data_IF_841005086220
#
_entry.id   IF_841005086220
#
_cell.length_a   1.000
_cell.length_b   1.000
_cell.length_c   1.000
_cell.angle_alpha   90.00
_cell.angle_beta   90.00
_cell.angle_gamma   90.00
#
_symmetry.space_group_name_H-M   'P 1'
#
loop_
_entity.id
_entity.type
_entity.pdbx_description
1 polymer ?
#
# COMPACT_ATOMS: atom_id res chain seq x y z
N UNK A 1 27.60 -7.01 -3.60
CA UNK A 1 26.93 -6.70 -4.41
C UNK A 1 26.48 -5.35 -4.15
N UNK A 2 26.08 -3.97 -5.03
CA UNK A 2 25.40 -2.80 -4.69
C UNK A 2 24.90 -2.42 -5.62
N UNK A 3 23.39 -2.12 -4.84
CA UNK A 3 22.26 -1.63 -5.19
C UNK A 3 22.01 0.00 -5.24
N UNK A 4 22.00 0.25 -6.27
CA UNK A 4 21.38 1.63 -6.67
C UNK A 4 19.61 2.12 -6.90
N UNK A 5 19.14 2.60 -5.84
CA UNK A 5 17.56 2.97 -5.94
C UNK A 5 17.35 4.41 -6.37
N UNK A 6 17.46 4.94 -8.13
CA UNK A 6 16.80 5.51 -8.64
C UNK A 6 15.26 6.22 -8.79
N UNK A 7 15.26 6.97 -9.04
CA UNK A 7 13.42 7.82 -9.01
C UNK A 7 13.52 7.40 -11.01
N UNK A 8 12.49 7.10 -11.25
CA UNK A 8 12.10 6.56 -12.52
C UNK A 8 12.41 7.80 -14.19
N UNK A 9 12.09 8.89 -13.38
CA UNK A 9 12.95 9.92 -14.05
C UNK A 9 14.07 10.43 -14.71
N UNK A 10 15.09 9.62 -13.17
CA UNK A 10 16.64 9.74 -13.27
C UNK A 10 17.23 8.71 -13.84
N UNK A 11 16.28 7.71 -14.40
CA UNK A 11 16.85 6.51 -14.56
C UNK A 11 17.87 6.56 -15.76
N UNK A 12 17.30 7.46 -16.98
CA UNK A 12 18.87 7.54 -18.08
C UNK A 12 19.72 8.44 -17.69
N UNK A 13 19.94 9.76 -17.00
CA UNK A 13 20.54 10.19 -16.45
C UNK A 13 22.18 9.06 -15.41
N UNK A 14 21.22 8.18 -14.59
CA UNK A 14 21.97 7.28 -13.52
C UNK A 14 22.69 6.72 -14.51
N UNK A 15 22.32 5.73 -15.74
CA UNK A 15 22.57 4.75 -16.41
C UNK A 15 23.94 5.74 -17.30
N UNK A 16 23.64 6.76 -17.80
CA UNK A 16 24.54 7.55 -18.55
C UNK A 16 25.58 8.05 -17.55
N UNK A 17 25.30 8.62 -16.59
CA UNK A 17 27.03 8.41 -15.39
C UNK A 17 27.55 7.06 -15.28
N UNK A 18 26.76 5.98 -15.05
CA UNK A 18 27.37 4.64 -14.56
C UNK A 18 28.15 4.15 -15.68
N UNK A 19 28.03 4.56 -17.39
CA UNK A 19 28.23 4.17 -17.93
C UNK A 19 29.45 5.25 -18.68
N UNK A 20 29.41 6.60 -18.25
CA UNK A 20 30.67 6.96 -18.41
C UNK A 20 31.71 6.73 -17.22
N UNK A 21 31.64 6.07 -16.67
CA UNK A 21 32.49 5.57 -15.27
C UNK A 21 32.78 3.88 -15.44
N UNK A 22 32.23 3.70 -16.93
CA UNK A 22 32.53 2.51 -17.34
C UNK A 22 31.73 1.14 -16.21
N UNK A 23 30.87 1.46 -15.85
CA UNK A 23 30.13 0.29 -15.15
C UNK A 23 28.63 0.54 -15.86
N UNK A 24 28.87 -0.97 -16.07
CA UNK A 24 27.82 -1.54 -17.29
C UNK A 24 26.81 -1.97 -15.90
N UNK A 25 25.62 -1.81 -16.60
CA UNK A 25 24.15 -1.90 -15.15
C UNK A 25 23.96 -3.54 -16.04
N UNK A 26 23.73 -4.43 -14.24
CA UNK A 26 23.09 -5.44 -14.80
C UNK A 26 21.74 -5.11 -15.48
N UNK A 27 21.40 -5.93 -16.49
CA UNK A 27 20.23 -5.67 -17.28
C UNK A 27 18.93 -6.59 -16.56
N UNK A 28 19.17 -7.82 -16.71
CA UNK A 28 18.67 -9.23 -16.24
C UNK A 28 19.13 -9.86 -15.27
N UNK A 29 18.70 -8.79 -14.30
CA UNK A 29 19.11 -9.84 -12.78
C UNK A 29 17.66 -10.66 -12.35
N UNK A 30 18.07 -11.80 -12.41
CA UNK A 30 17.07 -12.24 -11.92
C UNK A 30 17.48 -12.74 -10.29
N UNK A 31 16.60 -12.66 -9.26
CA UNK A 31 16.77 -12.62 -7.89
C UNK A 31 16.82 -14.54 -7.66
N UNK A 32 16.19 -15.25 -8.03
CA UNK A 32 16.03 -16.85 -7.77
C UNK A 32 17.23 -17.69 -8.69
N UNK A 33 18.10 -16.62 -9.42
CA UNK A 33 19.33 -17.58 -10.13
C UNK A 33 20.27 -18.20 -9.23
N UNK A 34 20.64 -19.15 -9.11
CA UNK A 34 21.46 -20.38 -8.23
C UNK A 34 22.68 -19.26 -8.62
N UNK A 35 23.34 -18.74 -9.49
CA UNK A 35 24.48 -18.55 -9.80
C UNK A 35 24.43 -17.16 -8.71
N UNK A 36 23.23 -16.37 -8.40
CA UNK A 36 23.49 -15.15 -7.01
C UNK A 36 23.84 -15.95 -5.87
N UNK A 37 23.91 -17.31 -5.34
CA UNK A 37 24.08 -17.88 -4.35
C UNK A 37 25.57 -18.20 -4.05
N UNK A 38 26.31 -17.18 -3.82
CA UNK A 38 27.87 -17.07 -3.48
C UNK A 38 28.78 -17.07 -1.96
N UNK A 39 27.51 -18.12 -1.26
CA UNK A 39 27.92 -18.24 -0.02
C UNK A 39 28.80 -19.84 -0.16
N UNK A 40 30.12 -20.14 0.57
CA UNK A 40 30.94 -21.11 0.46
C UNK A 40 30.23 -22.22 0.81
N UNK A 41 28.83 -22.24 2.00
CA UNK A 41 28.92 -22.93 2.32
C UNK A 41 27.81 -24.15 1.79
N UNK A 42 27.30 -23.65 0.51
CA UNK A 42 26.85 -24.00 -0.75
C UNK A 42 27.10 -24.26 -1.88
N UNK A 43 29.05 -24.23 -1.76
CA UNK A 43 29.62 -25.00 -2.84
C UNK A 43 29.56 -26.18 -3.24
N UNK A 44 29.28 -26.47 -2.66
CA UNK A 44 29.00 -28.13 -2.83
C UNK A 44 27.62 -28.75 -3.55
N UNK A 45 26.74 -28.06 -3.21
CA UNK A 45 25.23 -28.42 -3.72
C UNK A 45 24.95 -28.31 -5.35
N UNK A 46 24.46 -28.98 -5.59
CA UNK A 46 24.03 -29.32 -7.21
C UNK A 46 23.61 -28.35 -7.53
N UNK A 47 22.96 -27.56 -8.90
CA UNK A 47 22.65 -26.41 -9.53
C UNK A 47 21.34 -26.14 -9.09
N UNK A 48 20.51 -27.48 -9.23
CA UNK A 48 19.40 -27.41 -8.82
C UNK A 48 18.88 -27.08 -7.20
N UNK A 49 19.80 -27.65 -6.48
CA UNK A 49 19.78 -27.83 -5.05
C UNK A 49 19.99 -26.03 -4.42
N UNK A 50 20.84 -25.49 -5.29
CA UNK A 50 21.41 -24.20 -5.19
C UNK A 50 20.15 -23.05 -5.92
N UNK A 51 19.48 -23.31 -6.85
CA UNK A 51 18.49 -22.49 -6.90
C UNK A 51 17.29 -22.97 -6.20
N UNK A 52 16.64 -23.98 -5.88
CA UNK A 52 16.01 -23.85 -4.68
C UNK A 52 16.38 -23.66 -3.26
N UNK A 53 17.22 -23.57 -2.86
CA UNK A 53 17.62 -22.98 -1.75
C UNK A 53 17.61 -20.87 -2.18
N UNK A 54 18.14 -20.32 -3.15
CA UNK A 54 18.02 -19.32 -3.54
C UNK A 54 16.76 -18.80 -3.90
N UNK A 55 15.62 -19.73 -4.21
CA UNK A 55 14.00 -19.41 -3.93
C UNK A 55 13.65 -19.85 -2.62
N UNK A 56 13.73 -20.38 -2.10
CA UNK A 56 13.59 -20.17 -0.23
C UNK A 56 14.33 -18.80 0.40
N UNK A 57 15.66 -18.48 0.31
CA UNK A 57 15.75 -17.45 0.57
C UNK A 57 15.29 -16.19 0.18
N UNK A 58 14.98 -16.08 -1.14
CA UNK A 58 14.22 -15.29 -1.71
C UNK A 58 12.98 -14.73 -1.44
N UNK A 59 12.50 -15.94 -1.21
CA UNK A 59 10.89 -15.93 -0.53
C UNK A 59 10.47 -15.23 0.68
N UNK A 60 11.64 -16.37 1.54
CA UNK A 60 11.78 -15.51 2.74
C UNK A 60 12.12 -14.05 3.49
N UNK A 61 12.97 -13.78 2.24
CA UNK A 61 12.85 -12.41 2.48
C UNK A 61 12.16 -11.24 2.31
N UNK A 62 11.32 -11.88 0.91
CA UNK A 62 9.57 -10.95 0.84
C UNK A 62 9.02 -11.07 1.86
N UNK A 63 8.71 -12.68 2.59
CA UNK A 63 7.84 -12.29 3.48
C UNK A 63 8.13 -11.44 4.68
N UNK A 64 9.72 -11.07 5.07
CA UNK A 64 10.20 -10.23 6.81
C UNK A 64 9.75 -9.03 5.53
N UNK A 65 10.30 -8.75 4.31
CA UNK A 65 9.44 -7.27 4.15
C UNK A 65 8.63 -6.89 4.34
N UNK A 66 7.34 -7.44 3.79
CA UNK A 66 5.97 -7.63 3.98
C UNK A 66 5.71 -7.19 5.23
N UNK A 67 6.59 -7.68 6.64
CA UNK A 67 6.12 -7.13 7.90
C UNK A 67 6.41 -5.54 8.25
N UNK A 68 7.78 -5.77 7.31
CA UNK A 68 7.82 -3.81 7.78
C UNK A 68 6.73 -3.04 6.76
N UNK A 69 5.95 -3.37 5.90
CA UNK A 69 5.27 -2.79 5.05
C UNK A 69 4.31 -2.46 5.80
N UNK A 70 3.20 -1.20 5.68
CA UNK A 70 2.26 -0.80 6.06
C UNK A 70 1.34 -1.40 6.43
N UNK A 71 0.23 -2.07 7.07
CA UNK A 71 -0.64 -2.70 7.14
C UNK A 71 -1.72 -2.46 5.89
N UNK A 72 -2.14 -1.11 5.84
CA UNK A 72 -3.03 -0.59 4.54
C UNK A 72 -2.42 -1.56 3.14
N UNK A 73 -1.05 -1.17 3.19
CA UNK A 73 -0.64 -1.22 1.70
C UNK A 73 0.06 -2.77 1.68
N UNK A 74 -0.02 -3.26 2.51
CA UNK A 74 0.07 -4.80 2.57
C UNK A 74 -0.35 -6.03 1.90
N UNK A 75 -1.72 -5.97 1.47
CA UNK A 75 -2.21 -6.76 0.60
C UNK A 75 -2.15 -6.22 -0.77
N UNK A 76 -1.84 -5.40 -1.07
CA UNK A 76 -1.39 -4.52 -2.62
C UNK A 76 -0.16 -5.49 -3.01
N UNK A 77 0.71 -5.20 -1.68
CA UNK A 77 2.11 -5.56 -2.33
C UNK A 77 2.66 -7.20 -2.05
N UNK A 78 1.20 -8.01 -1.11
CA UNK A 78 1.67 -9.36 -1.46
C UNK A 78 0.80 -9.53 -2.42
N UNK A 79 -0.32 -8.96 -2.72
CA UNK A 79 -0.96 -9.51 -4.82
C UNK A 79 0.15 -9.71 -5.61
N UNK A 80 1.21 -8.46 -5.80
CA UNK A 80 2.24 -8.22 -6.18
C UNK A 80 3.13 -9.45 -6.22
N UNK A 81 3.33 -9.66 -5.10
CA UNK A 81 4.28 -10.71 -5.03
C UNK A 81 3.62 -12.55 -5.55
N UNK A 82 2.40 -12.56 -5.18
CA UNK A 82 1.68 -13.62 -6.06
C UNK A 82 1.53 -14.22 -7.68
N UNK A 83 1.19 -12.27 -8.17
CA UNK A 83 1.66 -12.33 -9.05
C UNK A 83 2.60 -12.45 -10.12
N UNK A 84 3.71 -12.34 -9.53
CA UNK A 84 5.14 -12.85 -9.94
C UNK A 84 5.25 -14.16 -9.50
N UNK A 85 4.56 -14.66 -9.12
CA UNK A 85 5.13 -16.86 -8.78
C UNK A 85 6.02 -16.64 -7.37
N UNK A 86 5.88 -15.36 -6.74
CA UNK A 86 7.46 -15.27 -5.70
C UNK A 86 6.81 -16.00 -4.21
N UNK A 87 5.60 -15.92 -3.54
CA UNK A 87 4.61 -16.53 -3.08
C UNK A 87 3.82 -17.38 -3.30
N UNK A 88 3.52 -18.54 -2.66
CA UNK A 88 2.52 -19.58 -2.76
C UNK A 88 0.89 -19.03 -2.12
N UNK A 89 -0.11 -19.68 -2.55
CA UNK A 89 -1.14 -19.54 -2.60
C UNK A 89 -1.72 -19.39 -1.19
N UNK A 90 -1.32 -19.89 -0.12
CA UNK A 90 -1.02 -20.79 0.87
C UNK A 90 -0.49 -19.38 1.68
N UNK A 91 0.63 -18.78 1.63
CA UNK A 91 1.58 -17.92 1.95
C UNK A 91 0.60 -16.31 1.72
N UNK A 92 0.44 -16.08 0.31
CA UNK A 92 -0.21 -15.36 0.05
C UNK A 92 -1.76 -14.88 1.82
N UNK A 93 -2.78 -16.41 1.57
CA UNK A 93 -3.72 -16.14 2.42
C UNK A 93 -3.39 -15.82 3.90
N UNK A 94 -2.60 -16.27 3.81
CA UNK A 94 -1.94 -16.16 6.02
C UNK A 94 -1.31 -14.80 5.79
N UNK A 95 -0.86 -14.33 5.14
CA UNK A 95 -0.74 -12.56 4.78
C UNK A 95 -1.92 -11.77 4.95
N UNK A 96 -3.12 -12.24 4.31
CA UNK A 96 -4.26 -11.64 4.32
C UNK A 96 -5.01 -11.66 5.79
N UNK A 97 -4.74 -12.60 6.06
CA UNK A 97 -5.62 -13.13 7.71
C UNK A 97 -4.93 -12.16 8.58
N UNK A 98 -3.50 -11.98 8.47
CA UNK A 98 -2.54 -11.27 9.51
C UNK A 98 -2.59 -9.78 9.35
N UNK A 99 -3.23 -9.43 7.78
CA UNK A 99 -3.68 -8.11 8.18
C UNK A 99 -4.70 -6.96 8.25
N UNK A 100 -5.99 -8.28 8.22
CA UNK A 100 -7.17 -8.05 8.52
C UNK A 100 -7.45 -7.68 9.97
N UNK A 101 -7.81 -5.95 10.03
CA UNK A 101 -7.75 -5.31 11.46
C UNK A 101 -9.02 -6.89 12.32
N UNK A 102 -8.69 -6.71 13.86
CA UNK A 102 -9.78 -7.72 14.75
C UNK A 102 -10.98 -7.26 14.49
N UNK A 103 -11.30 -8.22 13.75
CA UNK A 103 -13.13 -7.78 13.45
C UNK A 103 -13.87 -7.80 15.25
N UNK A 104 -14.52 -6.22 15.27
CA UNK A 104 -14.85 -6.11 16.37
C UNK A 104 -15.95 -6.37 15.68
N UNK A 105 -16.57 -7.53 16.68
CA UNK A 105 -17.59 -8.32 17.13
C UNK A 105 -18.81 -7.04 16.99
N UNK A 106 -19.21 -7.02 15.68
CA UNK A 106 -20.05 -6.82 15.34
C UNK A 106 -21.28 -6.45 16.65
N UNK A 107 -22.06 -5.92 17.47
CA UNK A 107 -22.75 -6.61 18.48
C UNK A 107 -23.96 -6.29 17.14
N UNK A 108 -24.54 -7.69 17.33
CA UNK A 108 -25.79 -7.79 16.50
C UNK A 108 -27.17 -6.50 17.13
N UNK A 109 -27.06 -5.45 16.64
CA UNK A 109 -27.85 -4.46 16.49
C UNK A 109 -29.23 -5.33 15.65
N UNK A 110 -29.91 -6.33 16.36
CA UNK A 110 -31.47 -6.42 15.91
C UNK A 110 -31.86 -5.16 15.45
N UNK A 111 -31.50 -4.85 14.82
CA UNK A 111 -32.36 -3.50 14.35
C UNK A 111 -33.63 -4.25 13.72
N UNK A 112 -34.57 -4.74 14.14
CA UNK A 112 -35.99 -5.04 14.00
C UNK A 112 -37.00 -3.84 13.26
N UNK A 113 -37.02 -4.47 11.87
CA UNK A 113 -37.40 -3.08 10.71
C UNK A 113 -38.65 -3.12 10.49
N UNK A 114 -39.54 -2.66 12.05
CA UNK A 114 -41.30 -2.54 11.90
C UNK A 114 -41.54 -1.73 13.44
N UNK A 115 -40.93 -0.93 13.68
CA UNK A 115 -41.37 0.03 14.74
C UNK A 115 -40.65 1.47 14.53
N UNK A 116 -41.59 1.95 12.85
CA UNK A 116 -41.27 3.78 12.71
C UNK A 116 -42.85 3.87 13.05
N UNK A 117 -43.27 4.10 14.08
CA UNK A 117 -44.56 4.91 14.54
C UNK A 117 -44.10 6.35 14.54
N UNK A 118 -44.87 6.72 13.34
CA UNK A 118 -44.88 8.00 13.33
C UNK A 118 -45.71 8.82 14.41
N UNK A 119 -45.23 9.27 15.62
CA UNK A 119 -45.93 10.24 16.62
C UNK A 119 -46.33 11.84 15.93
N UNK A 120 -47.65 11.73 16.00
CA UNK A 120 -48.59 12.73 15.23
C UNK A 120 -47.40 14.32 15.72
N UNK A 121 -47.65 15.31 15.24
CA UNK A 121 -47.04 16.75 15.72
C UNK A 121 -48.69 17.11 16.06
N UNK A 122 -48.28 17.67 17.32
CA UNK A 122 -49.29 18.19 18.05
C UNK A 122 -49.62 19.63 17.51
N UNK A 123 -51.16 20.56 17.31
CA UNK A 123 -51.04 21.81 16.21
C UNK A 123 -50.31 22.64 17.46
N UNK A 124 -49.43 23.53 16.88
CA UNK A 124 -48.99 24.53 17.11
C UNK A 124 -49.84 26.24 16.82
N UNK A 125 -50.05 26.89 18.03
CA UNK A 125 -50.46 28.26 18.05
C UNK A 125 -49.78 29.23 17.17
N UNK A 126 -50.33 30.34 16.52
CA UNK A 126 -49.58 31.57 15.62
C UNK A 126 -48.15 32.17 16.04
N UNK A 127 -47.68 31.96 15.59
CA UNK A 127 -46.33 33.09 15.94
C UNK A 127 -46.64 34.34 15.33
N UNK A 128 -46.27 35.37 16.37
CA UNK A 128 -46.02 36.79 16.38
C UNK A 128 -44.73 37.04 15.32
N UNK A 129 -45.06 38.11 14.31
CA UNK A 129 -44.70 38.99 13.36
C UNK A 129 -42.54 38.35 13.29
N UNK A 130 -42.04 38.55 12.61
CA UNK A 130 -40.83 38.90 12.14
C UNK A 130 -40.42 40.17 12.05
N UNK A 131 -39.51 40.39 12.80
CA UNK A 131 -38.37 41.89 12.80
C UNK A 131 -37.35 41.80 12.52
N UNK A 132 -36.94 42.29 11.35
CA UNK A 132 -35.68 42.33 10.45
C UNK A 132 -34.17 42.43 11.26
N UNK A 133 -33.56 41.46 11.14
CA UNK A 133 -32.23 41.65 11.25
C UNK A 133 -31.25 42.27 9.63
N UNK A 134 -30.35 43.52 9.89
CA UNK A 134 -29.91 43.68 9.11
C UNK A 134 -28.77 42.56 8.53
N UNK A 135 -28.26 42.34 8.05
CA UNK A 135 -26.72 41.55 7.30
C UNK A 135 -25.76 42.63 7.28
N UNK A 136 -24.51 42.12 7.96
CA UNK A 136 -23.26 42.83 7.42
C UNK A 136 -22.59 42.45 6.21
N UNK A 137 -22.96 43.79 5.70
CA UNK A 137 -22.38 44.12 4.31
C UNK A 137 -21.28 43.71 3.83
N UNK A 138 -20.01 43.24 3.14
CA UNK A 138 -18.73 42.65 3.10
C UNK A 138 -18.57 44.21 2.09
N UNK A 139 -17.45 44.77 2.54
CA UNK A 139 -16.47 45.91 2.01
C UNK A 139 -15.35 45.45 1.25
N UNK A 140 -15.73 45.81 0.01
CA UNK A 140 -14.55 45.58 -1.04
C UNK A 140 -13.58 46.81 -1.11
N UNK A 141 -12.09 46.55 -0.67
CA UNK A 141 -11.65 47.63 -1.18
C UNK A 141 -10.73 47.66 -2.60
N UNK A 142 -10.77 48.49 -3.29
CA UNK A 142 -10.02 48.40 -4.88
C UNK A 142 -8.87 48.43 -5.03
N UNK A 143 -8.46 48.36 -6.20
CA UNK A 143 -6.55 48.94 -6.30
C UNK A 143 -6.72 49.88 -7.15
N UNK A 144 -5.49 50.90 -6.80
CA UNK A 144 -5.89 51.80 -7.48
C UNK A 144 -3.97 51.81 -8.22
N UNK A 145 -4.58 51.78 -9.45
CA UNK A 145 -2.79 52.16 -10.05
C UNK A 145 -2.56 53.58 -10.67
N UNK A 146 -1.67 54.40 -10.27
CA UNK A 146 -1.00 55.00 -10.77
C UNK A 146 0.74 55.43 -10.22
#
# INVERSE_FOLDING_TARGET
MVAILVHNDYVDHALTALNKAGIKPLKEFNPRDAANLRDSKFADLTNDERHLKMCEIHTASLLRALDYVRVEVRPSVARSFFNKSWITQEQYQDLLNKSRPPRQAATKVKTSFLDVIMNEVEPQDPLPPIQDQPSPTGAGEPAEEI
#
